data_IF_001184725256
#
_entry.id   IF_001184725256
#
_cell.length_a   1.000
_cell.length_b   1.000
_cell.length_c   1.000
_cell.angle_alpha   90.00
_cell.angle_beta   90.00
_cell.angle_gamma   90.00
#
_symmetry.space_group_name_H-M   'P 1'
#
loop_
_entity.id
_entity.type
_entity.pdbx_description
1 polymer ?
#
# COMPACT_ATOMS: atom_id res chain seq x y z
N UNK A 1 20.85 -10.33 -7.81
CA UNK A 1 20.64 -8.57 -7.50
C UNK A 1 19.08 -8.32 -8.62
N UNK A 2 18.24 -8.66 -7.94
CA UNK A 2 16.43 -8.26 -8.66
C UNK A 2 16.21 -7.31 -9.26
N UNK A 3 15.58 -7.45 -10.39
CA UNK A 3 15.11 -6.01 -11.16
C UNK A 3 14.21 -5.25 -9.92
N UNK A 4 13.02 -5.85 -9.03
CA UNK A 4 12.90 -5.13 -7.70
C UNK A 4 13.65 -4.33 -7.18
N UNK A 5 14.83 -4.57 -6.71
CA UNK A 5 15.29 -3.60 -6.22
C UNK A 5 16.11 -2.16 -6.33
N UNK A 6 16.11 -2.23 -8.02
CA UNK A 6 16.76 -1.68 -8.82
C UNK A 6 15.14 -0.68 -9.09
N UNK A 7 14.43 -1.04 -9.07
CA UNK A 7 13.23 -0.03 -9.37
C UNK A 7 12.59 0.83 -7.75
N UNK A 8 12.90 -0.01 -6.80
CA UNK A 8 12.38 0.56 -5.24
C UNK A 8 13.40 1.71 -5.27
N UNK A 9 14.72 1.83 -5.61
CA UNK A 9 15.81 3.10 -5.56
C UNK A 9 15.82 3.66 -6.29
N UNK A 10 15.26 3.39 -7.29
CA UNK A 10 15.13 4.66 -8.73
C UNK A 10 13.29 5.50 -7.73
N UNK A 11 12.30 5.24 -7.14
CA UNK A 11 11.18 5.64 -6.56
C UNK A 11 11.73 6.65 -5.64
N UNK A 12 12.86 5.67 -4.74
CA UNK A 12 13.21 6.71 -3.69
C UNK A 12 13.95 7.49 -3.83
N UNK A 13 14.96 7.92 -5.00
CA UNK A 13 15.43 8.70 -5.30
C UNK A 13 14.59 9.95 -6.14
N UNK A 14 13.79 9.34 -6.78
CA UNK A 14 12.94 10.81 -7.60
C UNK A 14 11.57 11.08 -6.60
N UNK A 15 11.27 10.46 -5.48
CA UNK A 15 10.72 11.06 -4.45
C UNK A 15 11.41 11.64 -3.51
N UNK A 16 12.59 11.45 -3.46
CA UNK A 16 13.69 12.49 -2.61
C UNK A 16 13.71 14.01 -3.52
N UNK A 17 13.99 13.47 -4.68
CA UNK A 17 14.48 15.10 -5.68
C UNK A 17 13.35 16.01 -5.47
N UNK A 18 11.81 14.91 -5.70
CA UNK A 18 10.82 15.99 -4.98
C UNK A 18 10.52 16.86 -3.80
N UNK A 19 10.88 16.01 -2.63
CA UNK A 19 11.05 16.79 -1.33
C UNK A 19 11.61 17.58 -1.12
N UNK A 20 13.15 17.87 -1.71
CA UNK A 20 14.10 18.54 -2.02
C UNK A 20 13.65 19.82 -2.08
N UNK A 21 13.50 21.34 -2.12
CA UNK A 21 12.64 22.14 -2.77
C UNK A 21 13.21 22.73 -3.67
N UNK A 22 13.27 21.97 -4.65
CA UNK A 22 13.03 22.30 -6.46
C UNK A 22 11.67 22.77 -6.75
N UNK A 23 11.75 24.09 -6.77
CA UNK A 23 10.46 24.55 -6.37
C UNK A 23 9.76 24.33 -7.50
N UNK A 24 8.38 24.28 -7.37
CA UNK A 24 7.49 24.58 -8.42
C UNK A 24 6.25 24.87 -7.89
N UNK A 25 5.75 24.69 -6.77
CA UNK A 25 4.68 25.22 -5.54
C UNK A 25 5.21 25.98 -4.36
N UNK A 26 4.71 27.12 -4.19
CA UNK A 26 5.17 27.86 -2.36
C UNK A 26 4.26 27.09 -1.35
N UNK A 27 3.64 26.39 -1.14
CA UNK A 27 3.35 25.11 -0.60
C UNK A 27 2.97 23.89 -0.87
N UNK A 28 2.94 22.90 -0.26
CA UNK A 28 2.39 21.18 -0.23
C UNK A 28 3.53 20.58 -1.34
N UNK A 29 4.52 20.74 -1.14
CA UNK A 29 5.58 19.51 -2.07
C UNK A 29 5.90 18.22 -1.40
N UNK A 30 5.64 18.40 0.08
CA UNK A 30 5.35 17.64 0.69
C UNK A 30 4.23 16.18 0.34
N UNK A 31 2.61 16.95 -0.10
CA UNK A 31 1.84 16.36 -0.47
C UNK A 31 1.80 15.89 -1.85
N UNK A 32 2.42 16.48 -2.43
CA UNK A 32 2.39 16.02 -4.06
C UNK A 32 3.58 14.91 -4.15
N UNK A 33 4.76 15.02 -3.90
CA UNK A 33 6.00 13.90 -3.52
C UNK A 33 5.51 12.69 -3.20
N UNK A 34 4.52 12.70 -1.80
CA UNK A 34 3.85 11.64 -1.45
C UNK A 34 2.90 10.98 -2.43
N UNK A 35 2.03 11.46 -2.83
CA UNK A 35 0.53 11.52 -4.03
C UNK A 35 2.07 10.65 -5.20
N UNK A 36 2.92 11.55 -5.72
CA UNK A 36 3.69 10.84 -6.77
C UNK A 36 3.83 9.31 -6.64
N UNK A 37 4.55 9.64 -5.03
CA UNK A 37 5.43 8.39 -4.90
C UNK A 37 4.48 6.96 -4.90
N UNK A 38 2.84 7.08 -4.21
CA UNK A 38 1.65 6.39 -4.23
C UNK A 38 1.48 5.66 -5.54
N UNK A 39 1.60 6.75 -6.36
CA UNK A 39 1.31 6.81 -8.00
C UNK A 39 2.62 5.52 -8.39
N UNK A 40 3.55 6.04 -8.41
CA UNK A 40 4.42 5.02 -9.20
C UNK A 40 4.83 3.82 -8.37
N UNK A 41 4.56 3.72 -6.81
CA UNK A 41 3.94 2.47 -6.43
C UNK A 41 3.14 1.80 -7.24
N UNK A 42 1.95 1.83 -7.40
CA UNK A 42 1.27 1.80 -7.69
C UNK A 42 1.48 1.05 -9.22
N UNK A 43 1.83 1.60 -10.30
CA UNK A 43 2.61 1.73 -11.50
C UNK A 43 3.46 0.39 -11.64
N UNK A 44 4.44 0.02 -11.05
CA UNK A 44 5.28 -0.79 -10.32
C UNK A 44 4.44 -1.78 -9.62
N UNK A 45 3.32 -2.07 -9.27
CA UNK A 45 2.83 -3.21 -8.97
C UNK A 45 2.69 -3.23 -6.75
N UNK A 46 2.93 -2.02 -6.62
CA UNK A 46 3.29 -2.13 -5.00
C UNK A 46 2.20 -1.88 -4.52
N UNK A 47 1.20 -2.79 -4.69
CA UNK A 47 -0.29 -2.39 -3.92
C UNK A 47 -0.62 -2.32 -2.28
N UNK A 48 0.39 -2.57 -1.21
CA UNK A 48 0.23 -2.15 -0.02
C UNK A 48 -0.93 -0.59 0.44
N UNK A 49 -0.69 0.01 -0.34
CA UNK A 49 -1.37 1.69 -0.64
C UNK A 49 -2.55 1.12 -0.87
N UNK A 50 -3.24 0.71 -1.40
CA UNK A 50 -4.24 0.38 -1.67
C UNK A 50 -5.25 -0.32 -0.40
N UNK A 51 -4.24 -1.12 0.32
CA UNK A 51 -4.86 -1.37 1.98
C UNK A 51 -4.79 -0.89 3.19
N UNK A 52 -3.87 -0.41 3.13
CA UNK A 52 -3.09 0.32 4.24
C UNK A 52 -2.64 2.00 3.74
N UNK A 53 -2.69 2.64 5.08
CA UNK A 53 -2.50 3.86 4.80
C UNK A 53 -0.92 4.54 4.58
N UNK A 54 0.12 4.53 3.85
CA UNK A 54 1.55 5.02 3.73
C UNK A 54 1.80 6.21 4.48
N UNK A 55 0.68 7.05 4.03
CA UNK A 55 0.57 8.53 4.87
C UNK A 55 0.42 8.20 6.49
N UNK A 56 -0.19 7.83 6.93
CA UNK A 56 -0.79 6.92 8.26
C UNK A 56 1.15 6.22 8.91
N UNK A 57 1.73 5.76 8.37
CA UNK A 57 2.54 5.33 8.42
C UNK A 57 4.29 6.52 8.32
N UNK A 58 4.40 7.08 7.38
CA UNK A 58 4.96 8.74 7.64
C UNK A 58 4.53 9.37 8.92
N UNK A 59 3.17 9.65 8.91
CA UNK A 59 2.82 10.14 10.27
C UNK A 59 3.23 9.52 11.65
N UNK A 60 2.94 8.31 11.87
CA UNK A 60 3.76 7.55 13.16
C UNK A 60 5.43 7.50 13.20
N UNK A 61 5.47 8.01 11.95
CA UNK A 61 7.47 7.68 12.19
C UNK A 61 7.54 9.19 11.52
N UNK A 62 7.00 10.41 11.81
CA UNK A 62 7.43 11.47 11.78
C UNK A 62 8.93 12.03 11.45
N UNK A 63 9.51 11.67 12.60
CA UNK A 63 10.64 11.99 13.12
C UNK A 63 11.75 11.44 12.39
N UNK A 64 11.51 10.29 11.98
CA UNK A 64 12.54 9.37 11.26
C UNK A 64 12.63 9.75 10.10
N UNK A 65 11.25 10.26 8.92
CA UNK A 65 10.90 10.56 8.16
C UNK A 65 11.92 11.76 7.58
N UNK A 66 11.23 12.80 8.59
CA UNK A 66 12.14 14.59 8.47
C UNK A 66 13.92 14.09 8.71
N UNK A 67 14.18 13.08 9.64
CA UNK A 67 15.58 13.29 9.29
C UNK A 67 16.56 12.49 8.48
N UNK A 68 15.30 11.58 7.95
CA UNK A 68 15.97 10.76 6.65
C UNK A 68 15.96 11.87 5.60
N UNK A 69 15.30 12.84 5.20
CA UNK A 69 15.04 14.06 4.73
C UNK A 69 15.83 14.80 4.27
N UNK A 70 16.75 15.22 6.07
CA UNK A 70 17.48 16.10 6.36
C UNK A 70 19.22 15.63 5.75
N UNK A 71 19.38 14.29 6.02
CA UNK A 71 20.58 13.86 5.92
C UNK A 71 20.59 13.75 4.39
N UNK A 72 19.26 13.41 4.17
CA UNK A 72 20.03 13.27 2.48
C UNK A 72 19.75 14.60 1.56
N UNK A 73 19.22 15.49 2.31
CA UNK A 73 19.95 16.62 1.99
C UNK A 73 21.17 17.45 2.02
N UNK A 74 21.77 16.88 2.71
CA UNK A 74 22.71 17.27 3.35
C UNK A 74 23.90 17.86 2.18
N UNK A 75 24.68 18.55 1.86
CA UNK A 75 25.67 18.95 0.67
C UNK A 75 25.07 19.02 -0.50
N UNK A 76 23.55 18.62 -0.93
CA UNK A 76 22.73 19.40 -1.96
C UNK A 76 23.13 20.18 -2.96
N UNK A 77 23.65 21.22 -2.42
CA UNK A 77 24.05 22.17 -3.44
C UNK A 77 25.64 21.72 -4.01
N UNK A 78 26.37 21.19 -3.72
CA UNK A 78 27.53 20.15 -4.04
C UNK A 78 27.72 19.07 -4.43
N UNK A 79 26.38 18.52 -4.79
CA UNK A 79 26.22 17.54 -5.59
C UNK A 79 26.63 16.52 -4.87
N UNK A 80 27.41 16.63 -3.36
CA UNK A 80 27.52 15.11 -2.51
C UNK A 80 26.55 14.99 -1.57
N UNK A 81 25.75 14.99 -1.25
CA UNK A 81 24.39 14.67 -1.13
C UNK A 81 24.31 12.56 -1.00
N UNK A 82 23.38 12.09 -0.02
CA UNK A 82 23.27 10.88 -0.17
C UNK A 82 21.56 10.26 0.07
N UNK A 83 21.27 9.70 -0.87
CA UNK A 83 20.21 9.28 -1.17
C UNK A 83 19.77 8.74 -0.19
N UNK A 84 21.12 7.66 0.30
CA UNK A 84 20.68 6.30 0.99
C UNK A 84 20.17 6.58 2.25
N UNK A 85 20.03 7.51 3.21
CA UNK A 85 19.38 7.61 4.72
C UNK A 85 17.42 7.74 4.40
N UNK A 86 17.23 8.54 3.35
CA UNK A 86 15.74 8.62 2.51
C UNK A 86 15.20 7.24 2.07
N UNK A 87 16.42 6.44 1.06
CA UNK A 87 15.78 5.30 0.82
C UNK A 87 15.77 4.24 1.69
N UNK A 88 16.58 4.31 2.19
CA UNK A 88 16.56 3.26 3.62
C UNK A 88 15.14 3.85 4.48
N UNK A 89 14.77 4.98 4.80
CA UNK A 89 13.61 5.39 5.43
C UNK A 89 12.17 4.91 4.61
N UNK A 90 12.28 4.97 3.42
CA UNK A 90 11.31 4.88 2.53
C UNK A 90 11.15 3.40 2.68
N UNK A 91 11.86 2.01 2.32
CA UNK A 91 12.26 0.32 2.66
C UNK A 91 11.32 0.48 3.39
N UNK A 92 11.80 1.01 4.58
CA UNK A 92 11.13 0.80 6.09
C UNK A 92 9.53 1.12 6.27
N UNK A 93 9.37 2.27 5.92
CA UNK A 93 7.92 2.56 5.52
C UNK A 93 7.40 1.37 5.17
N UNK A 94 7.40 1.20 3.73
CA UNK A 94 7.16 0.21 3.00
C UNK A 94 6.61 -0.83 3.42
N UNK A 95 7.98 -1.76 4.37
CA UNK A 95 8.05 -2.76 4.77
C UNK A 95 6.72 -2.61 6.39
N UNK A 96 6.65 -1.43 7.07
CA UNK A 96 5.84 -1.23 7.74
C UNK A 96 4.13 -1.38 7.05
N UNK A 97 4.19 -0.43 6.32
CA UNK A 97 2.49 -1.02 5.27
C UNK A 97 2.36 -2.55 5.27
N UNK A 98 3.32 -3.35 4.43
CA UNK A 98 3.54 -4.93 4.59
C UNK A 98 3.22 -5.40 5.55
N UNK A 99 3.97 -5.23 6.90
CA UNK A 99 3.84 -5.95 8.20
C UNK A 99 2.13 -5.84 8.37
N UNK A 100 1.93 -4.65 8.39
CA UNK A 100 0.61 -4.01 8.90
C UNK A 100 -0.60 -4.67 8.38
N UNK A 101 -0.20 -4.78 6.81
CA UNK A 101 -1.25 -5.41 6.28
C UNK A 101 -1.32 -6.54 6.62
N UNK A 102 -0.05 -7.62 6.60
CA UNK A 102 -0.01 -8.68 7.01
C UNK A 102 -0.52 -9.31 8.63
N UNK A 103 -0.80 -8.13 9.95
CA UNK A 103 -0.88 -8.26 10.51
C UNK A 103 -3.13 -8.10 10.59
N UNK A 104 -3.41 -7.23 9.62
CA UNK A 104 -4.58 -7.07 9.66
C UNK A 104 -5.36 -8.67 8.96
N UNK A 105 -4.36 -9.16 7.97
CA UNK A 105 -4.29 -10.28 7.72
C UNK A 105 -4.42 -11.64 8.89
N UNK A 106 -3.42 -10.90 10.00
CA UNK A 106 -3.11 -11.98 10.71
C UNK A 106 -3.87 -11.66 12.23
N UNK A 107 -4.77 -11.06 12.75
CA UNK A 107 -5.51 -10.57 13.91
C UNK A 107 -7.01 -11.59 14.04
N UNK A 108 -6.70 -12.15 12.63
CA UNK A 108 -7.39 -13.46 12.28
C UNK A 108 -7.03 -14.63 12.65
N UNK A 109 -5.47 -14.80 13.01
CA UNK A 109 -4.21 -15.94 13.48
C UNK A 109 -4.62 -16.16 14.74
N UNK A 110 -6.20 -16.45 15.41
CA UNK A 110 -6.26 -17.16 16.87
C UNK A 110 -6.12 -18.58 16.68
N UNK A 111 -6.50 -18.86 15.25
CA UNK A 111 -7.13 -20.08 14.63
C UNK A 111 -6.87 -20.46 13.23
N UNK A 112 -6.32 -22.07 13.15
CA UNK A 112 -6.44 -21.86 11.54
C UNK A 112 -7.49 -21.26 10.70
N UNK A 113 -7.46 -20.57 10.18
CA UNK A 113 -8.40 -19.50 9.44
C UNK A 113 -8.65 -20.12 7.80
N UNK A 114 -9.67 -20.76 7.90
CA UNK A 114 -10.42 -21.30 6.92
C UNK A 114 -10.13 -20.30 5.21
N UNK A 115 -9.88 -21.22 4.40
CA UNK A 115 -9.99 -20.09 3.18
C UNK A 115 -11.08 -19.24 3.14
N UNK A 116 -12.36 -19.69 3.71
CA UNK A 116 -13.53 -18.77 4.07
C UNK A 116 -13.13 -17.79 4.34
N UNK A 117 -12.63 -17.75 5.96
CA UNK A 117 -12.69 -16.70 6.89
C UNK A 117 -11.43 -15.95 6.32
N UNK A 118 -10.35 -16.23 5.71
CA UNK A 118 -9.59 -14.93 4.76
C UNK A 118 -10.24 -14.06 3.82
N UNK A 119 -11.47 -14.89 2.78
CA UNK A 119 -12.08 -13.85 1.96
C UNK A 119 -12.84 -13.18 2.69
N UNK A 120 -13.28 -13.40 3.39
CA UNK A 120 -14.37 -12.54 4.63
C UNK A 120 -13.45 -11.46 5.03
N UNK A 121 -12.13 -11.73 5.73
CA UNK A 121 -11.76 -10.64 6.52
C UNK A 121 -10.73 -9.83 5.00
N UNK A 122 -10.75 -10.20 4.13
CA UNK A 122 -10.20 -9.40 3.02
C UNK A 122 -11.18 -8.27 2.40
N UNK A 123 -12.35 -8.52 2.28
CA UNK A 123 -13.63 -7.45 1.89
C UNK A 123 -13.80 -6.88 3.03
N UNK A 124 -13.84 -7.37 4.59
CA UNK A 124 -14.35 -6.35 5.56
C UNK A 124 -13.21 -5.16 6.35
N UNK A 125 -12.16 -5.65 6.00
CA UNK A 125 -11.14 -4.85 6.17
C UNK A 125 -10.51 -3.78 4.63
N UNK A 126 -11.21 -3.78 3.48
CA UNK A 126 -11.23 -3.27 2.54
C UNK A 126 -11.45 -1.72 2.44
N UNK A 127 -10.61 -0.90 2.12
CA UNK A 127 -11.02 0.50 1.99
C UNK A 127 -12.04 1.25 0.88
N UNK A 128 -11.89 0.00 0.24
CA UNK A 128 -12.47 0.45 -1.35
C UNK A 128 -13.14 -0.94 -1.71
N UNK A 129 -14.38 -0.85 -2.83
CA UNK A 129 -14.80 -2.41 -3.11
C UNK A 129 -13.84 -2.75 -4.19
N UNK A 130 -14.14 -4.16 -3.66
CA UNK A 130 -13.47 -5.29 -4.15
C UNK A 130 -14.11 -6.05 -5.21
N UNK A 131 -13.36 -6.09 -6.59
CA UNK A 131 -13.93 -7.21 -7.15
C UNK A 131 -13.51 -8.68 -6.72
N UNK A 132 -14.39 -9.67 -7.91
CA UNK A 132 -13.80 -10.94 -7.29
C UNK A 132 -12.43 -11.70 -8.08
N UNK A 133 -12.10 -10.77 -9.08
CA UNK A 133 -10.69 -10.93 -9.48
C UNK A 133 -9.65 -10.26 -8.81
N UNK A 134 -9.93 -9.17 -8.23
CA UNK A 134 -9.01 -8.33 -6.85
C UNK A 134 -8.53 -9.65 -5.23
N UNK A 135 -9.84 -9.81 -5.35
CA UNK A 135 -9.77 -10.77 -3.81
C UNK A 135 -8.76 -11.77 -4.34
N UNK A 136 -8.98 -12.75 -5.66
CA UNK A 136 -7.89 -14.01 -6.24
C UNK A 136 -6.80 -13.42 -6.33
N UNK A 137 -6.41 -12.39 -6.74
CA UNK A 137 -5.30 -11.57 -6.90
C UNK A 137 -4.88 -11.38 -5.59
N UNK A 138 -5.36 -10.88 -4.53
CA UNK A 138 -5.18 -11.01 -2.93
C UNK A 138 -4.53 -12.67 -2.27
N UNK A 139 -5.46 -13.35 -2.57
CA UNK A 139 -5.14 -14.75 -2.20
C UNK A 139 -5.16 -15.82 -3.31
N UNK A 140 -4.36 -16.16 -4.15
CA UNK A 140 -4.00 -17.03 -5.17
C UNK A 140 -4.03 -18.10 -4.36
N UNK A 141 -4.30 -18.52 -2.87
CA UNK A 141 -4.26 -19.83 -2.62
C UNK A 141 -5.53 -20.62 -2.41
N UNK A 142 -6.33 -19.59 -3.01
CA UNK A 142 -8.19 -20.10 -2.72
C UNK A 142 -8.57 -19.99 -4.10
N UNK A 143 -9.32 -20.71 -4.40
CA UNK A 143 -10.41 -21.23 -5.98
C UNK A 143 -10.97 -19.67 -5.90
N UNK A 144 -11.28 -19.96 -7.37
CA UNK A 144 -12.38 -18.62 -7.47
C UNK A 144 -13.54 -19.26 -7.17
N UNK A 145 -13.98 -20.41 -7.36
CA UNK A 145 -15.15 -20.84 -6.85
C UNK A 145 -15.41 -20.63 -5.16
N UNK A 146 -14.55 -21.11 -4.58
CA UNK A 146 -14.64 -20.71 -2.82
C UNK A 146 -14.75 -19.12 -2.99
N UNK A 147 -14.04 -18.26 -3.45
CA UNK A 147 -14.36 -17.17 -3.18
C UNK A 147 -15.77 -16.80 -3.42
N UNK A 148 -15.86 -17.15 -4.83
CA UNK A 148 -17.48 -17.17 -5.11
C UNK A 148 -18.55 -17.33 -4.35
N UNK A 149 -18.43 -18.83 -3.44
CA UNK A 149 -19.53 -19.34 -2.51
C UNK A 149 -19.16 -18.70 -1.45
N UNK A 150 -18.33 -18.07 -0.74
CA UNK A 150 -18.34 -17.48 0.03
C UNK A 150 -18.74 -15.69 0.01
N UNK A 151 -18.25 -15.09 -0.81
CA UNK A 151 -19.26 -13.94 -1.37
C UNK A 151 -20.75 -14.37 -1.73
N UNK A 152 -20.95 -14.74 -2.42
CA UNK A 152 -22.58 -15.19 -1.99
C UNK A 152 -22.98 -15.37 -0.68
N UNK A 153 -22.65 -15.85 0.11
CA UNK A 153 -22.98 -16.22 1.32
C UNK A 153 -23.18 -14.95 2.27
N UNK A 154 -21.99 -14.16 2.06
CA UNK A 154 -21.85 -12.40 2.73
C UNK A 154 -22.87 -11.88 2.36
N UNK A 155 -22.83 -11.65 0.82
CA UNK A 155 -24.54 -11.07 0.52
C UNK A 155 -25.90 -11.19 0.78
N UNK A 156 -25.89 -12.73 1.20
CA UNK A 156 -27.34 -13.04 1.48
C UNK A 156 -27.45 -13.23 2.91
N UNK A 157 -26.00 -12.92 3.72
CA UNK A 157 -25.97 -12.46 4.93
C UNK A 157 -26.48 -10.75 5.55
N UNK A 158 -26.23 -9.95 4.39
CA UNK A 158 -26.44 -8.35 4.43
C UNK A 158 -25.53 -8.21 5.06
N UNK A 159 -24.05 -8.96 4.70
CA UNK A 159 -22.89 -8.51 5.94
C UNK A 159 -21.92 -7.37 4.57
N UNK A 160 -22.52 -7.84 3.19
CA UNK A 160 -21.68 -6.86 2.75
C UNK A 160 -22.62 -6.63 1.31
N UNK A 161 -22.50 -5.36 0.39
CA UNK A 161 -23.55 -5.12 -0.24
C UNK A 161 -22.89 -5.48 -1.93
N UNK A 162 -23.25 -5.75 -2.71
CA UNK A 162 -22.92 -6.56 -4.34
C UNK A 162 -23.34 -4.73 -4.85
N UNK A 163 -22.09 -4.32 -5.92
CA UNK A 163 -22.30 -3.26 -6.49
C UNK A 163 -21.91 -3.24 -7.87
N UNK A 164 -22.46 -2.41 -8.95
CA UNK A 164 -21.84 -2.80 -10.47
C UNK A 164 -23.07 -3.86 -10.76
N UNK A 165 -22.69 -3.99 -12.03
CA UNK A 165 -23.38 -5.54 -13.18
C UNK A 165 -22.31 -6.25 -13.82
N UNK A 166 -22.56 -7.52 -13.70
CA UNK A 166 -21.84 -8.61 -14.56
C UNK A 166 -20.53 -7.77 -14.03
N UNK A 167 -19.35 -7.66 -15.59
CA UNK A 167 -17.54 -7.61 -14.98
C UNK A 167 -17.36 -6.74 -14.20
N UNK A 168 -18.17 -5.29 -13.89
CA UNK A 168 -18.25 -4.91 -13.23
C UNK A 168 -18.46 -4.55 -11.87
N UNK A 169 -18.88 -5.92 -11.61
CA UNK A 169 -19.28 -6.24 -10.34
C UNK A 169 -18.03 -6.47 -8.92
N UNK A 170 -18.24 -5.74 -7.76
CA UNK A 170 -17.71 -5.49 -7.06
C UNK A 170 -18.42 -6.02 -5.64
N UNK A 171 -17.45 -5.56 -4.26
CA UNK A 171 -18.52 -5.84 -3.40
C UNK A 171 -17.79 -4.75 -1.79
N UNK A 172 -18.85 -4.44 -1.49
CA UNK A 172 -18.11 -3.53 -0.38
C UNK A 172 -18.78 -3.64 1.36
N UNK A 173 -18.03 -3.73 2.13
CA UNK A 173 -18.77 -3.68 3.26
C UNK A 173 -20.32 -2.85 3.56
N UNK A 174 -21.26 -3.09 4.02
CA UNK A 174 -22.26 -2.76 4.70
C UNK A 174 -21.85 -1.69 6.34
#
# INVERSE_FOLDING_TARGET
MSASVVNDTVIGRFTNSFCIPIVPLPDGNGRMSRLLSLLLLYKNGFDAGKYVSFEEQINNYKAYYYESLRQSSDSWESGANSYFPFIENFLSMLYMCYKELDKRFAVVHGKKITKKARVEAAILNSLTPLSKAEICKILPDVSPTTVEAVLGAMVKSGTIKRIGSSRATRYIKV
#
